data_IF_249213186664
#
_entry.id   IF_249213186664
#
_cell.length_a   1.000
_cell.length_b   1.000
_cell.length_c   1.000
_cell.angle_alpha   90.00
_cell.angle_beta   90.00
_cell.angle_gamma   90.00
#
_symmetry.space_group_name_H-M   'P 1'
#
loop_
_entity.id
_entity.type
_entity.pdbx_description
1 polymer ?
#
# COMPACT_ATOMS: atom_id res chain seq x y z
N UNK A 1 -1.25 15.40 7.19
CA UNK A 1 -0.23 16.29 7.08
C UNK A 1 0.44 15.69 5.72
N UNK A 2 0.13 15.71 4.43
CA UNK A 2 0.47 15.14 2.83
C UNK A 2 0.64 17.00 2.64
N UNK A 3 -0.44 17.60 2.45
CA UNK A 3 0.03 19.27 2.14
C UNK A 3 0.73 19.76 2.82
N UNK A 4 1.11 19.45 3.99
CA UNK A 4 2.21 20.53 5.04
C UNK A 4 3.51 20.19 4.57
N UNK A 5 3.91 19.16 4.00
CA UNK A 5 5.14 18.94 4.04
C UNK A 5 5.01 18.84 1.91
N UNK A 6 4.21 19.26 1.65
CA UNK A 6 4.12 19.53 0.07
C UNK A 6 5.18 20.77 -0.37
N UNK A 7 6.14 20.83 -1.41
CA UNK A 7 6.90 21.46 -1.86
C UNK A 7 6.41 22.43 -3.29
N UNK A 8 5.35 22.18 -3.35
CA UNK A 8 4.42 23.20 -4.30
C UNK A 8 3.37 23.87 -3.23
N UNK A 9 3.74 25.24 -3.38
CA UNK A 9 2.75 26.42 -2.63
C UNK A 9 1.65 26.03 -2.93
N UNK A 10 1.12 25.38 -4.26
CA UNK A 10 -0.34 25.23 -4.55
C UNK A 10 -1.10 24.23 -4.07
N UNK A 11 -0.31 22.68 -3.31
CA UNK A 11 -0.65 22.04 -2.40
C UNK A 11 -0.70 21.89 -0.98
N UNK A 12 0.31 23.31 -0.66
CA UNK A 12 -0.22 23.39 0.72
C UNK A 12 -1.90 23.69 1.15
N UNK A 13 -1.78 23.06 2.30
CA UNK A 13 -2.77 23.01 3.24
C UNK A 13 -3.06 24.70 3.63
N UNK A 14 -4.49 25.16 3.24
CA UNK A 14 -4.79 26.20 3.82
C UNK A 14 -4.03 26.74 5.48
N UNK A 15 -3.96 27.82 6.00
CA UNK A 15 -3.65 28.30 7.17
C UNK A 15 -4.74 27.54 7.84
N UNK A 16 -5.76 27.62 7.89
CA UNK A 16 -7.26 28.08 8.46
C UNK A 16 -7.37 26.10 9.11
N UNK A 17 -6.69 25.45 8.41
CA UNK A 17 -6.80 23.85 8.24
C UNK A 17 -5.70 23.62 9.23
N UNK A 18 -4.67 23.87 8.95
CA UNK A 18 -3.23 24.19 10.14
C UNK A 18 -3.32 24.19 11.85
N UNK A 19 -4.35 25.45 11.81
CA UNK A 19 -4.22 25.75 12.82
C UNK A 19 -5.72 25.14 13.52
N UNK A 20 -6.67 24.59 12.71
CA UNK A 20 -7.52 23.66 13.65
C UNK A 20 -6.68 22.14 13.79
N UNK A 21 -6.01 21.50 13.11
CA UNK A 21 -5.49 20.18 13.31
C UNK A 21 -4.44 20.44 14.28
N UNK A 22 -3.78 21.99 14.62
CA UNK A 22 -3.12 22.34 16.01
C UNK A 22 -3.66 22.14 17.33
N UNK A 23 -5.23 22.57 16.80
CA UNK A 23 -5.59 23.04 17.85
C UNK A 23 -6.43 21.65 18.28
N UNK A 24 -6.59 20.78 17.38
CA UNK A 24 -7.03 19.66 17.91
C UNK A 24 -6.04 18.77 18.63
N UNK A 25 -4.84 18.78 17.92
CA UNK A 25 -3.93 17.80 18.75
C UNK A 25 -3.45 18.87 19.99
N UNK A 26 -3.35 19.70 20.69
CA UNK A 26 -3.53 20.15 21.90
C UNK A 26 -4.36 19.80 22.67
N UNK A 27 -5.93 19.69 22.39
CA UNK A 27 -6.62 19.33 23.27
C UNK A 27 -7.58 18.44 23.72
N UNK A 28 -6.20 17.29 22.59
CA UNK A 28 -6.86 15.88 22.73
C UNK A 28 -5.92 15.41 23.98
N UNK A 29 -6.65 14.24 24.47
CA UNK A 29 -5.88 13.77 25.65
C UNK A 29 -4.94 12.31 25.03
N UNK A 30 -5.33 11.78 24.00
CA UNK A 30 -4.47 11.45 23.21
C UNK A 30 -4.95 11.27 22.19
N UNK A 31 -3.87 11.51 21.07
CA UNK A 31 -3.36 10.98 19.19
C UNK A 31 -2.83 9.81 19.20
N UNK A 32 -3.86 9.28 18.10
CA UNK A 32 -3.45 7.68 17.69
C UNK A 32 -2.73 8.00 16.32
N UNK A 33 -1.37 7.78 16.14
CA UNK A 33 -0.45 7.36 14.53
C UNK A 33 -0.80 6.56 14.24
N UNK A 34 -0.88 5.83 12.75
CA UNK A 34 -0.65 4.96 12.29
C UNK A 34 0.76 4.37 11.89
N UNK A 35 1.91 5.39 12.35
CA UNK A 35 3.25 4.68 11.78
C UNK A 35 3.93 5.60 12.93
N UNK A 36 5.25 4.85 13.18
CA UNK A 36 6.26 6.42 13.96
C UNK A 36 6.88 7.23 13.19
N UNK A 37 6.51 7.25 11.64
CA UNK A 37 6.99 8.05 10.85
C UNK A 37 5.71 9.00 10.64
N UNK A 38 4.46 8.74 10.89
CA UNK A 38 3.18 9.69 11.52
C UNK A 38 3.27 10.08 13.03
N UNK A 39 3.75 9.49 13.20
CA UNK A 39 3.79 10.06 14.34
C UNK A 39 5.21 11.01 15.00
N UNK A 40 6.30 10.99 13.88
CA UNK A 40 7.65 11.73 13.90
C UNK A 40 7.13 13.13 13.71
N UNK A 41 5.97 13.00 12.62
CA UNK A 41 5.64 14.03 11.56
C UNK A 41 4.34 15.45 12.07
N UNK A 42 3.92 14.40 13.38
CA UNK A 42 2.79 15.25 14.44
C UNK A 42 3.22 16.12 15.34
N UNK A 43 4.92 15.19 15.88
CA UNK A 43 5.49 15.88 16.57
C UNK A 43 6.40 17.24 16.37
N UNK A 44 6.73 17.03 15.21
CA UNK A 44 7.88 17.78 14.06
C UNK A 44 7.25 18.93 13.55
N UNK A 45 6.10 18.84 13.29
CA UNK A 45 4.86 19.51 11.96
C UNK A 45 4.05 20.47 12.74
N UNK A 46 3.74 19.66 13.73
CA UNK A 46 2.43 20.12 14.54
C UNK A 46 2.61 20.34 16.09
N UNK A 47 4.05 20.34 16.53
CA UNK A 47 4.42 19.88 17.78
C UNK A 47 3.30 19.60 18.90
N UNK A 48 2.58 18.28 18.80
CA UNK A 48 2.20 17.40 18.76
C UNK A 48 3.22 16.85 20.74
N UNK A 49 2.54 16.63 21.48
CA UNK A 49 3.19 16.27 22.39
C UNK A 49 3.48 14.92 22.69
N UNK A 50 4.76 14.46 22.20
CA UNK A 50 5.19 13.00 22.12
C UNK A 50 4.48 12.17 23.27
N UNK A 51 4.16 12.24 24.52
CA UNK A 51 3.40 11.36 25.63
C UNK A 51 2.45 11.66 25.64
N UNK A 52 1.43 12.14 24.24
CA UNK A 52 0.03 11.66 24.04
C UNK A 52 -0.27 10.76 22.73
N UNK A 53 0.76 10.70 22.09
CA UNK A 53 1.11 9.72 20.75
C UNK A 53 1.11 8.83 20.90
N UNK A 54 0.17 7.61 20.96
CA UNK A 54 0.08 6.34 20.55
C UNK A 54 -0.07 5.67 19.04
N UNK A 55 0.55 4.88 18.56
CA UNK A 55 1.22 3.81 17.44
C UNK A 55 -0.04 3.29 17.74
N UNK A 56 -0.78 3.39 16.63
CA UNK A 56 -2.12 2.12 16.45
C UNK A 56 -2.52 2.49 15.08
N UNK A 57 -1.60 0.98 14.41
CA UNK A 57 -1.79 0.92 12.76
C UNK A 57 -3.38 0.55 12.60
N UNK A 58 -3.91 1.13 11.52
CA UNK A 58 -5.40 0.30 11.15
C UNK A 58 -5.32 -0.89 10.80
N UNK A 59 -6.69 -1.81 11.33
CA UNK A 59 -6.70 -3.13 10.44
C UNK A 59 -6.74 -3.52 9.32
N UNK A 60 -7.19 -5.31 9.33
CA UNK A 60 -7.30 -5.67 8.28
C UNK A 60 -8.77 -6.84 8.50
N UNK A 61 -9.40 -6.94 7.69
CA UNK A 61 -10.47 -7.83 7.86
C UNK A 61 -10.00 -9.39 7.17
N UNK A 62 -9.75 -10.29 8.62
CA UNK A 62 -8.77 -11.48 7.89
C UNK A 62 -9.36 -12.25 7.44
N UNK A 63 -11.14 -11.98 7.61
CA UNK A 63 -11.86 -12.79 7.17
C UNK A 63 -12.35 -12.72 5.95
N UNK A 64 -12.09 -11.42 5.10
CA UNK A 64 -12.80 -11.39 4.19
C UNK A 64 -11.46 -11.09 3.33
N UNK A 65 -10.34 -11.08 3.85
CA UNK A 65 -8.84 -11.06 2.54
C UNK A 65 -8.14 -11.95 3.16
N UNK A 66 -8.46 -13.22 2.94
CA UNK A 66 -7.68 -14.69 2.81
C UNK A 66 -7.50 -15.39 1.55
N UNK A 67 -6.43 -16.14 2.22
CA UNK A 67 -6.10 -17.06 0.68
C UNK A 67 -7.07 -18.01 -0.07
N UNK A 68 -7.63 -17.57 -1.13
CA UNK A 68 -8.30 -18.62 -2.03
C UNK A 68 -7.68 -19.33 -3.20
N UNK A 69 -8.20 -20.01 -3.49
CA UNK A 69 -7.31 -20.95 -4.52
C UNK A 69 -7.21 -20.24 -5.91
N UNK A 70 -5.89 -20.10 -6.67
CA UNK A 70 -5.91 -19.58 -7.53
C UNK A 70 -6.62 -19.32 -8.54
N UNK A 71 -7.06 -20.74 -8.94
CA UNK A 71 -7.76 -21.73 -10.16
C UNK A 71 -9.15 -20.57 -10.51
N UNK A 72 -9.52 -20.32 -8.66
CA UNK A 72 -11.34 -19.74 -8.54
C UNK A 72 -10.97 -18.68 -8.60
N UNK A 73 -10.09 -18.04 -8.10
CA UNK A 73 -9.95 -16.23 -8.63
C UNK A 73 -9.87 -15.74 -9.58
N UNK A 74 -9.13 -16.34 -10.44
CA UNK A 74 -8.99 -16.27 -11.93
C UNK A 74 -10.58 -16.28 -12.68
N UNK A 75 -11.05 -17.52 -12.33
CA UNK A 75 -12.59 -17.24 -12.93
C UNK A 75 -13.65 -16.29 -12.51
N UNK A 76 -13.48 -16.01 -11.30
CA UNK A 76 -14.55 -14.59 -10.53
C UNK A 76 -13.92 -13.58 -11.35
N UNK A 77 -12.42 -13.20 -11.66
CA UNK A 77 -12.28 -11.68 -11.96
C UNK A 77 -12.50 -11.76 -13.88
N UNK A 78 -12.28 -12.37 -14.42
CA UNK A 78 -12.67 -12.37 -16.09
C UNK A 78 -11.49 -11.27 -16.59
N UNK A 79 -10.26 -11.28 -16.24
CA UNK A 79 -9.06 -10.59 -17.05
C UNK A 79 -9.01 -10.91 -18.47
N UNK A 80 -9.49 -9.54 -19.04
CA UNK A 80 -9.10 -9.58 -20.79
C UNK A 80 -7.57 -10.27 -21.33
N UNK A 81 -6.37 -10.11 -20.29
CA UNK A 81 -5.17 -10.46 -20.75
C UNK A 81 -4.29 -11.59 -20.31
N UNK A 82 -4.17 -12.38 -20.60
CA UNK A 82 -3.28 -13.71 -20.49
C UNK A 82 -3.06 -13.86 -19.47
N UNK A 83 -2.03 -14.46 -18.55
CA UNK A 83 -1.77 -14.31 -17.29
C UNK A 83 -2.14 -13.19 -16.60
N UNK A 84 -3.09 -13.35 -15.34
CA UNK A 84 -2.99 -11.74 -14.34
C UNK A 84 -1.79 -12.05 -13.47
N UNK A 85 -0.54 -11.24 -13.50
CA UNK A 85 0.42 -11.14 -12.46
C UNK A 85 0.80 -10.31 -11.53
N UNK A 86 0.78 -8.70 -12.15
CA UNK A 86 0.84 -7.91 -11.30
C UNK A 86 -0.68 -6.75 -10.96
N UNK A 87 -0.32 -6.57 -10.09
CA UNK A 87 -1.34 -5.64 -9.71
C UNK A 87 -1.58 -4.42 -8.92
N UNK A 88 -2.18 -3.38 -9.42
CA UNK A 88 -2.05 -2.01 -8.74
C UNK A 88 -3.56 -1.65 -7.96
N UNK A 89 -4.01 -1.17 -7.18
CA UNK A 89 -4.99 -0.77 -6.43
C UNK A 89 -4.99 0.25 -5.85
N UNK A 90 -5.84 1.34 -6.42
CA UNK A 90 -6.08 2.48 -5.32
C UNK A 90 -6.87 3.54 -6.28
N UNK A 91 -6.65 4.91 -6.01
CA UNK A 91 -6.85 6.06 -6.59
C UNK A 91 -5.75 6.55 -7.82
N UNK A 92 -6.50 6.73 -8.90
CA UNK A 92 -5.82 7.42 -10.19
C UNK A 92 -5.19 8.60 -9.70
N UNK A 93 -4.23 9.17 -8.90
CA UNK A 93 -3.15 10.44 -8.52
C UNK A 93 -2.17 10.44 -9.20
N UNK A 94 -1.39 11.32 -9.05
CA UNK A 94 0.03 11.38 -9.26
C UNK A 94 0.72 11.09 -8.25
N UNK A 95 0.50 11.12 -6.89
CA UNK A 95 1.06 10.87 -6.10
C UNK A 95 0.79 9.13 -5.97
N UNK A 96 0.37 8.25 -6.48
CA UNK A 96 -0.11 6.59 -6.46
C UNK A 96 1.44 5.91 -7.50
N UNK A 97 2.04 7.00 -8.24
CA UNK A 97 3.11 6.45 -9.10
C UNK A 97 3.19 5.60 -10.29
N UNK A 98 1.68 5.47 -10.58
CA UNK A 98 1.25 4.68 -12.20
C UNK A 98 1.97 4.38 -12.81
N UNK A 99 2.58 5.84 -13.14
CA UNK A 99 3.60 6.04 -14.16
C UNK A 99 4.80 5.65 -13.93
N UNK A 100 5.28 5.24 -12.59
CA UNK A 100 6.80 4.71 -12.45
C UNK A 100 6.35 3.25 -13.05
N UNK A 101 5.35 2.58 -12.45
CA UNK A 101 4.64 1.40 -13.11
C UNK A 101 4.91 1.16 -14.47
N UNK A 102 3.96 2.16 -15.18
CA UNK A 102 3.93 1.76 -16.26
C UNK A 102 5.44 1.81 -17.38
N UNK A 103 6.46 3.04 -16.81
CA UNK A 103 7.62 2.76 -17.13
C UNK A 103 8.25 1.77 -16.86
N UNK A 104 8.11 0.92 -15.68
CA UNK A 104 9.06 -0.44 -15.21
C UNK A 104 8.82 -1.53 -16.36
N UNK A 105 6.82 -1.71 -16.45
CA UNK A 105 6.92 -2.37 -17.38
C UNK A 105 7.21 -2.20 -18.58
N UNK A 106 7.63 -0.82 -19.61
CA UNK A 106 7.69 -1.04 -20.76
C UNK A 106 9.65 -1.41 -20.60
N UNK A 107 10.50 -1.03 -19.09
CA UNK A 107 12.07 -1.72 -19.39
C UNK A 107 11.96 -3.34 -19.34
N UNK A 108 10.90 -3.67 -18.31
CA UNK A 108 11.08 -5.37 -18.22
C UNK A 108 10.75 -5.66 -19.74
N UNK A 109 9.29 -5.34 -20.53
CA UNK A 109 9.17 -6.03 -21.77
C UNK A 109 10.40 -5.69 -22.87
N UNK A 110 11.13 -4.64 -22.68
CA UNK A 110 12.19 -4.52 -23.33
C UNK A 110 13.59 -5.34 -22.98
N UNK A 111 13.75 -5.53 -21.56
CA UNK A 111 15.00 -6.32 -20.98
C UNK A 111 14.85 -7.89 -20.63
N UNK A 112 13.46 -8.32 -20.53
CA UNK A 112 12.96 -9.71 -20.11
C UNK A 112 11.86 -9.87 -20.92
N UNK A 113 11.72 -10.01 -22.51
CA UNK A 113 10.10 -10.13 -23.31
C UNK A 113 9.88 -11.64 -23.15
N UNK A 114 10.69 -12.38 -22.72
CA UNK A 114 9.92 -14.19 -22.03
C UNK A 114 9.01 -13.75 -21.09
N UNK A 115 9.99 -13.12 -20.59
CA UNK A 115 8.58 -12.93 -18.50
C UNK A 115 7.88 -12.38 -19.40
N UNK A 116 7.33 -11.62 -19.70
CA UNK A 116 6.11 -10.25 -20.51
C UNK A 116 5.39 -11.04 -20.76
N UNK A 117 5.99 -11.94 -22.05
CA UNK A 117 5.11 -12.68 -23.31
C UNK A 117 3.46 -12.94 -22.39
N UNK A 118 3.60 -13.67 -21.26
CA UNK A 118 2.59 -14.08 -20.56
C UNK A 118 2.26 -13.61 -19.06
N UNK A 119 2.45 -12.32 -19.07
CA UNK A 119 2.64 -11.29 -17.99
C UNK A 119 1.55 -10.02 -18.17
N UNK A 120 0.54 -9.91 -17.24
CA UNK A 120 -0.18 -8.51 -17.27
C UNK A 120 -0.55 -7.80 -16.06
N UNK A 121 -0.39 -6.56 -16.05
CA UNK A 121 -0.57 -5.88 -15.44
C UNK A 121 -1.79 -5.15 -15.17
N UNK A 122 -2.52 -5.17 -14.48
CA UNK A 122 -4.41 -4.64 -13.63
C UNK A 122 -3.88 -3.36 -12.78
N UNK A 123 -4.46 -2.17 -13.63
CA UNK A 123 -4.54 -1.48 -12.52
C UNK A 123 -6.16 -1.33 -11.94
N UNK A 124 -6.39 -1.08 -11.04
CA UNK A 124 -7.76 -1.35 -9.87
C UNK A 124 -7.92 0.24 -9.88
N UNK A 125 -8.77 0.61 -10.22
CA UNK A 125 -9.20 2.47 -9.50
C UNK A 125 -9.35 3.15 -10.59
N UNK A 126 -10.20 3.97 -10.43
CA UNK A 126 -10.51 5.70 -11.27
C UNK A 126 -12.00 5.03 -12.09
N UNK A 127 -12.42 5.70 -12.57
CA UNK A 127 -13.62 5.43 -13.58
C UNK A 127 -13.22 5.79 -15.08
N UNK A 128 -13.01 4.36 -15.32
CA UNK A 128 -12.93 3.81 -17.11
C UNK A 128 -13.70 3.54 -18.35
N UNK A 129 -15.12 4.49 -17.76
CA UNK A 129 -16.26 4.89 -18.03
C UNK A 129 -16.67 6.23 -18.54
N UNK A 130 -16.37 6.84 -17.55
CA UNK A 130 -16.45 8.92 -17.63
C UNK A 130 -16.25 9.04 -18.67
N UNK A 131 -17.34 9.73 -19.56
CA UNK A 131 -17.25 10.28 -20.99
C UNK A 131 -16.16 11.17 -20.96
N UNK A 132 -15.45 12.28 -20.43
CA UNK A 132 -14.17 12.62 -19.96
C UNK A 132 -13.31 12.08 -19.06
N UNK A 133 -12.60 11.41 -19.20
CA UNK A 133 -11.59 11.00 -18.05
C UNK A 133 -10.81 11.69 -17.16
N UNK A 134 -10.57 11.77 -15.89
CA UNK A 134 -9.77 12.46 -15.13
C UNK A 134 -8.40 12.93 -15.79
N UNK A 135 -7.81 14.06 -15.81
CA UNK A 135 -6.65 14.41 -16.34
C UNK A 135 -5.43 13.40 -16.34
N UNK A 136 -5.36 13.04 -15.16
CA UNK A 136 -4.37 11.59 -14.83
C UNK A 136 -4.65 10.62 -15.24
N UNK A 137 -5.50 9.81 -15.40
CA UNK A 137 -6.10 8.68 -16.23
C UNK A 137 -5.74 9.08 -17.59
N UNK A 138 -5.94 10.32 -18.30
CA UNK A 138 -5.62 10.42 -19.40
C UNK A 138 -4.39 10.35 -19.93
N UNK A 139 -3.78 10.47 -19.16
CA UNK A 139 -2.26 11.47 -19.04
C UNK A 139 -1.56 9.94 -19.02
N UNK A 140 -1.94 8.94 -18.18
CA UNK A 140 -1.42 7.28 -18.11
C UNK A 140 -1.92 6.50 -19.22
N UNK A 141 -2.86 6.76 -19.43
CA UNK A 141 -3.13 5.92 -20.87
C UNK A 141 -2.51 6.49 -21.99
N UNK A 142 -2.17 7.67 -22.36
CA UNK A 142 -1.27 7.76 -23.00
C UNK A 142 0.18 7.70 -23.27
N UNK A 143 0.52 7.47 -21.71
CA UNK A 143 2.17 7.09 -21.41
C UNK A 143 2.26 5.59 -21.67
N UNK A 144 0.61 4.96 -21.81
CA UNK A 144 0.85 3.29 -21.88
C UNK A 144 1.07 3.24 -23.44
N UNK A 145 0.26 3.98 -24.39
CA UNK A 145 0.38 3.83 -26.04
C UNK A 145 1.62 4.97 -26.82
N UNK A 146 2.37 5.48 -25.76
CA UNK A 146 3.79 5.91 -26.04
C UNK A 146 4.49 5.16 -26.11
N UNK A 147 4.90 4.20 -24.85
CA UNK A 147 5.50 3.14 -24.50
C UNK A 147 5.21 1.67 -25.30
N UNK A 148 4.37 1.68 -26.10
CA UNK A 148 4.00 0.83 -26.73
C UNK A 148 3.68 -0.66 -25.57
N UNK A 149 2.83 -0.72 -24.65
CA UNK A 149 2.44 -1.27 -23.76
C UNK A 149 1.31 -1.89 -23.43
N UNK A 150 0.23 -0.95 -24.68
CA UNK A 150 -1.01 -1.19 -24.52
C UNK A 150 -1.71 -2.95 -24.23
N UNK A 151 -1.07 -3.91 -24.85
CA UNK A 151 -0.65 -5.28 -24.60
C UNK A 151 -1.01 -6.04 -23.14
N UNK A 152 0.31 -5.26 -22.38
CA UNK A 152 0.83 -5.78 -21.19
C UNK A 152 -0.10 -4.89 -19.93
N UNK A 153 -0.23 -3.69 -20.00
CA UNK A 153 -0.80 -2.83 -19.23
C UNK A 153 -2.27 -2.70 -19.45
N UNK A 154 -3.24 -3.14 -18.89
CA UNK A 154 -4.93 -3.19 -18.59
C UNK A 154 -5.62 -1.67 -17.36
N UNK A 155 -5.98 -0.99 -17.64
CA UNK A 155 -6.85 0.18 -16.88
C UNK A 155 -8.61 -0.87 -16.42
N UNK A 156 -8.70 -1.22 -15.59
CA UNK A 156 -10.22 -2.05 -15.19
C UNK A 156 -11.25 -1.18 -14.32
N UNK A 157 -10.77 -0.23 -14.28
CA UNK A 157 -11.99 0.65 -13.21
C UNK A 157 -11.64 0.68 -11.55
N UNK A 158 -12.70 1.37 -11.21
CA UNK A 158 -12.69 1.22 -9.92
C UNK A 158 -13.28 -0.49 -9.44
N UNK A 159 -13.72 -1.02 -8.57
CA UNK A 159 -14.18 -2.38 -8.48
C UNK A 159 -14.81 -2.62 -6.95
N UNK A 160 -15.60 -3.36 -6.59
CA UNK A 160 -16.19 -3.45 -5.65
C UNK A 160 -15.54 -3.88 -4.55
N UNK A 161 -15.23 -3.71 -3.31
CA UNK A 161 -14.81 -4.16 -2.39
C UNK A 161 -14.84 -5.85 -1.90
N UNK A 162 -16.28 -6.20 -2.58
CA UNK A 162 -16.37 -7.68 -2.21
C UNK A 162 -15.70 -8.62 -3.06
N UNK A 163 -15.15 -7.72 -4.48
CA UNK A 163 -14.79 -8.88 -5.39
C UNK A 163 -13.14 -8.52 -5.25
N UNK A 164 -12.74 -7.37 -4.72
CA UNK A 164 -10.97 -7.35 -4.44
C UNK A 164 -10.29 -8.51 -3.84
N UNK A 165 -10.82 -9.09 -3.44
CA UNK A 165 -10.09 -10.46 -2.68
C UNK A 165 -10.00 -11.90 -3.88
N UNK A 166 -11.07 -11.27 -4.55
CA UNK A 166 -10.57 -12.57 -6.29
C UNK A 166 -9.12 -11.34 -6.98
N UNK A 167 -9.07 -10.20 -6.74
CA UNK A 167 -8.09 -9.49 -7.91
C UNK A 167 -7.01 -10.00 -6.98
N UNK A 168 -6.72 -9.82 -5.83
CA UNK A 168 -5.67 -10.17 -5.39
C UNK A 168 -5.08 -11.51 -5.01
N UNK A 169 -6.07 -11.95 -5.13
CA UNK A 169 -5.94 -13.60 -5.21
C UNK A 169 -5.18 -14.71 -6.41
N UNK A 170 -5.73 -13.69 -7.44
CA UNK A 170 -5.85 -13.92 -8.80
C UNK A 170 -4.13 -13.72 -9.22
N UNK A 171 -3.58 -12.09 -8.52
CA UNK A 171 -2.06 -11.77 -8.83
C UNK A 171 -1.11 -12.35 -8.36
N UNK A 172 -0.20 -12.78 -8.59
CA UNK A 172 0.72 -13.45 -8.19
C UNK A 172 1.91 -11.69 -7.59
N UNK A 173 1.88 -10.81 -7.63
CA UNK A 173 2.81 -9.35 -6.95
C UNK A 173 1.39 -8.25 -7.12
N UNK A 174 1.66 -7.61 -6.03
CA UNK A 174 1.17 -6.42 -5.66
C UNK A 174 2.10 -4.96 -5.75
N UNK A 175 1.94 -4.02 -6.31
CA UNK A 175 2.91 -3.24 -6.51
C UNK A 175 2.11 -1.98 -6.13
N UNK A 176 2.77 -1.23 -5.26
CA UNK A 176 2.42 0.45 -4.65
C UNK A 176 4.00 1.19 -4.87
N UNK A 177 3.73 1.77 -6.13
CA UNK A 177 4.50 2.86 -6.50
C UNK A 177 4.72 4.08 -6.16
N UNK A 178 3.81 4.62 -4.92
CA UNK A 178 3.44 5.66 -4.01
C UNK A 178 4.52 6.24 -4.38
N UNK A 179 4.65 7.87 -4.54
CA UNK A 179 5.78 8.88 -3.75
C UNK A 179 5.24 9.30 -2.75
N UNK A 180 3.68 9.38 -1.97
CA UNK A 180 3.64 9.68 -0.79
C UNK A 180 2.45 8.30 -0.56
N UNK A 181 2.31 7.81 0.67
CA UNK A 181 1.40 6.78 1.41
C UNK A 181 1.91 6.87 2.77
N UNK A 182 0.64 7.61 3.83
CA UNK A 182 0.68 7.21 5.17
C UNK A 182 0.35 6.31 5.27
N UNK A 183 -0.11 4.92 5.29
CA UNK A 183 -0.13 3.30 5.74
C UNK A 183 0.39 2.61 4.58
N UNK A 184 -0.74 2.53 3.52
CA UNK A 184 -0.59 1.45 2.87
C UNK A 184 -2.03 0.34 2.86
N UNK A 185 -3.03 0.73 3.23
CA UNK A 185 -4.39 -0.70 2.83
C UNK A 185 -3.90 -1.33 1.99
N UNK A 186 -3.84 -1.40 0.88
CA UNK A 186 -3.72 -1.72 0.05
C UNK A 186 -2.86 -3.12 0.16
N UNK A 187 -1.33 -2.55 0.13
CA UNK A 187 -0.45 -3.46 0.67
C UNK A 187 -0.56 -4.60 1.99
N UNK A 188 -1.25 -4.02 3.03
CA UNK A 188 -1.65 -4.28 4.13
C UNK A 188 -2.76 -5.89 3.58
N UNK A 189 -3.66 -5.38 2.85
CA UNK A 189 -4.86 -5.98 1.99
C UNK A 189 -4.10 -7.44 1.02
N UNK A 190 -3.06 -6.84 0.63
CA UNK A 190 -2.06 -7.77 -0.51
C UNK A 190 -1.22 -9.10 0.34
N UNK A 191 -0.73 -8.20 1.52
CA UNK A 191 -0.20 -9.29 2.62
C UNK A 191 -1.35 -10.32 3.03
N UNK A 192 -2.24 -10.02 3.70
CA UNK A 192 -3.11 -11.03 4.17
C UNK A 192 -3.61 -11.77 3.35
N UNK A 193 -3.80 -11.91 1.84
CA UNK A 193 -4.15 -12.39 0.69
C UNK A 193 -3.07 -13.38 0.77
N UNK A 194 -1.54 -13.63 1.36
CA UNK A 194 -0.47 -13.74 1.25
C UNK A 194 0.18 -13.50 -0.36
N UNK A 195 -0.05 -12.27 -0.60
CA UNK A 195 0.58 -11.86 -1.84
C UNK A 195 1.84 -10.92 -1.15
N UNK A 196 3.17 -11.22 -1.58
CA UNK A 196 4.14 -10.16 -1.79
C UNK A 196 4.22 -8.83 -2.16
N UNK A 197 4.52 -7.75 -1.62
CA UNK A 197 4.40 -6.18 -2.19
C UNK A 197 5.50 -5.84 -2.42
N UNK A 198 5.16 -5.06 -4.09
CA UNK A 198 6.68 -4.25 -4.02
C UNK A 198 6.43 -2.79 -4.24
N UNK A 199 6.79 -2.43 -2.58
CA UNK A 199 6.61 -0.91 -2.26
C UNK A 199 7.50 0.31 -2.53
N UNK A 200 7.82 1.21 -3.04
CA UNK A 200 8.29 2.70 -2.90
C UNK A 200 8.36 2.47 -1.37
N UNK A 201 9.53 3.29 -0.95
CA UNK A 201 10.31 3.35 0.54
C UNK A 201 9.76 4.84 0.86
N UNK A 202 8.10 4.63 1.31
CA UNK A 202 7.73 6.02 1.61
C UNK A 202 6.66 5.69 2.60
N UNK A 203 6.97 6.85 3.75
CA UNK A 203 5.88 6.72 4.69
C UNK A 203 5.67 5.35 5.13
N UNK A 204 4.15 5.37 5.41
CA UNK A 204 3.91 4.32 5.63
C UNK A 204 4.25 2.82 5.19
N UNK A 205 4.43 3.01 3.78
CA UNK A 205 4.85 1.76 3.58
C UNK A 205 6.35 1.40 3.46
N UNK A 206 6.98 2.35 4.03
CA UNK A 206 8.62 1.90 4.32
C UNK A 206 8.22 1.18 6.00
N UNK A 207 7.23 0.85 6.81
CA UNK A 207 6.89 0.26 7.60
C UNK A 207 6.35 -0.71 7.58
N UNK A 208 5.15 -1.17 7.01
CA UNK A 208 4.96 -1.74 6.54
C UNK A 208 5.09 -3.25 6.02
N UNK A 209 5.60 -2.82 4.55
CA UNK A 209 6.52 -4.23 4.15
C UNK A 209 8.10 -4.31 4.80
N UNK A 210 8.35 -5.21 4.90
CA UNK A 210 9.98 -5.59 5.92
C UNK A 210 10.42 -6.73 4.30
N UNK A 211 11.58 -5.19 3.69
CA UNK A 211 12.51 -5.71 2.76
C UNK A 211 12.83 -6.61 2.31
N UNK A 212 12.83 -7.67 1.37
CA UNK A 212 13.12 -9.29 0.95
C UNK A 212 12.80 -10.05 2.10
N UNK A 213 11.64 -9.74 2.81
CA UNK A 213 10.54 -10.74 3.68
C UNK A 213 9.18 -10.86 3.14
N UNK A 214 8.49 -9.84 3.32
CA UNK A 214 7.76 -9.58 2.87
C UNK A 214 7.10 -8.41 1.72
N UNK A 215 8.41 -8.53 0.97
CA UNK A 215 8.09 -8.01 -0.74
C UNK A 215 9.54 -7.12 -0.25
N UNK A 216 9.48 -6.25 -1.50
CA UNK A 216 10.31 -5.70 -1.84
C UNK A 216 10.76 -3.78 -1.39
N UNK A 217 11.44 -3.39 -1.22
CA UNK A 217 11.47 -1.76 -1.36
C UNK A 217 12.05 -1.35 -2.56
N UNK A 218 11.34 -0.18 -2.76
CA UNK A 218 12.58 0.51 -4.14
C UNK A 218 12.17 1.99 -3.89
N UNK A 219 13.50 2.65 -4.63
CA UNK A 219 13.27 4.22 -4.24
C UNK A 219 12.08 4.80 -5.29
N UNK A 220 11.14 5.61 -4.56
CA UNK A 220 10.30 6.47 -4.83
C UNK A 220 11.09 6.79 -6.45
N UNK A 221 9.88 6.92 -7.61
CA UNK A 221 9.96 7.38 -9.14
C UNK A 221 11.02 6.82 -9.52
N UNK A 222 11.86 5.27 -9.20
CA UNK A 222 12.67 4.46 -9.90
C UNK A 222 12.11 3.29 -10.51
N UNK A 223 11.48 3.78 -11.84
CA UNK A 223 11.17 2.51 -12.52
C UNK A 223 11.77 1.22 -13.32
N UNK A 224 13.68 1.67 -13.24
CA UNK A 224 14.52 0.45 -13.35
C UNK A 224 14.39 -0.10 -11.86
N UNK A 225 14.61 0.45 -10.39
CA UNK A 225 14.69 -0.59 -9.39
C UNK A 225 13.21 -1.27 -9.41
N UNK A 226 11.75 -0.59 -9.96
CA UNK A 226 11.00 -1.36 -9.90
C UNK A 226 10.98 -2.91 -10.83
N UNK A 227 11.55 -2.74 -11.95
CA UNK A 227 11.48 -3.50 -13.09
C UNK A 227 12.18 -4.58 -12.62
N UNK A 228 13.38 -4.83 -12.06
CA UNK A 228 14.57 -5.76 -11.25
C UNK A 228 14.03 -6.41 -10.16
N UNK A 229 12.92 -5.08 -9.63
CA UNK A 229 12.60 -6.08 -8.18
C UNK A 229 11.13 -7.23 -8.78
N UNK A 230 10.10 -6.51 -10.14
CA UNK A 230 9.47 -7.21 -11.04
C UNK A 230 9.65 -8.10 -11.10
N UNK A 231 10.95 -8.54 -12.28
CA UNK A 231 11.46 -9.66 -12.57
C UNK A 231 11.98 -10.88 -12.08
N UNK A 232 12.49 -10.25 -10.69
CA UNK A 232 12.74 -11.52 -9.49
C UNK A 232 12.01 -12.08 -9.11
N UNK A 233 10.75 -11.59 -8.64
CA UNK A 233 9.57 -12.17 -8.26
C UNK A 233 8.74 -12.95 -9.50
N UNK A 234 8.78 -12.98 -11.04
CA UNK A 234 8.22 -13.20 -11.83
C UNK A 234 9.11 -14.43 -11.89
N UNK A 235 10.66 -14.23 -12.01
CA UNK A 235 10.98 -15.41 -12.10
C UNK A 235 11.39 -16.58 -11.76
N UNK A 236 10.81 -16.63 -9.73
CA UNK A 236 11.45 -17.00 -8.83
C UNK A 236 9.86 -17.33 -8.35
N UNK A 237 9.53 -18.36 -9.04
CA UNK A 237 8.40 -18.46 -8.19
C UNK A 237 8.42 -19.20 -6.62
N UNK A 238 9.54 -19.98 -6.07
CA UNK A 238 9.76 -20.35 -4.58
C UNK A 238 9.90 -18.91 -3.62
N UNK A 239 11.03 -18.24 -4.18
CA UNK A 239 11.03 -17.28 -3.85
C UNK A 239 9.87 -16.06 -3.68
N UNK A 240 8.87 -16.22 -4.41
CA UNK A 240 7.42 -15.16 -4.32
C UNK A 240 6.37 -16.10 -3.38
N UNK A 241 6.22 -17.07 -3.76
CA UNK A 241 5.63 -18.12 -2.62
C UNK A 241 5.59 -18.01 -0.91
N UNK A 242 7.36 -17.80 -0.60
CA UNK A 242 7.84 -17.89 0.83
C UNK A 242 7.74 -16.61 1.41
N UNK A 243 7.91 -15.71 0.14
CA UNK A 243 8.32 -14.04 0.44
C UNK A 243 5.82 -13.76 1.01
N UNK A 244 4.92 -14.42 0.14
CA UNK A 244 4.16 -14.34 0.33
C UNK A 244 3.71 -15.32 1.57
N UNK A 245 3.95 -15.97 1.71
CA UNK A 245 2.92 -16.98 3.08
C UNK A 245 4.13 -15.81 4.42
N UNK A 246 5.34 -15.81 4.17
CA UNK A 246 5.64 -14.44 5.18
C UNK A 246 4.90 -13.01 5.78
N UNK A 247 4.37 -12.62 4.44
CA UNK A 247 3.60 -11.25 4.60
C UNK A 247 2.21 -11.76 4.92
N UNK A 248 1.92 -12.75 4.62
CA UNK A 248 0.19 -13.50 5.25
C UNK A 248 0.58 -13.45 6.93
N UNK A 249 1.57 -14.02 7.19
CA UNK A 249 1.96 -14.24 8.57
C UNK A 249 2.10 -13.24 9.77
N UNK A 250 2.74 -12.04 9.00
CA UNK A 250 3.08 -10.50 9.31
C UNK A 250 2.09 -9.81 9.29
N UNK A 251 0.56 -10.07 8.02
CA UNK A 251 -0.59 -8.93 8.11
C UNK A 251 -1.48 -9.86 9.67
N UNK A 252 -1.02 -10.83 10.12
CA UNK A 252 -2.28 -11.54 11.17
C UNK A 252 -2.14 -10.68 12.78
N UNK A 253 -1.03 -10.24 12.33
CA UNK A 253 -1.07 -9.32 13.66
C UNK A 253 -1.44 -7.72 13.57
N UNK A 254 -2.21 -7.52 12.44
CA UNK A 254 -3.30 -6.48 12.49
C UNK A 254 -4.85 -6.79 12.12
N UNK A 255 -5.03 -7.80 12.57
CA UNK A 255 -6.30 -8.57 12.62
C UNK A 255 -7.31 -6.90 13.16
N UNK A 256 -8.31 -6.56 12.87
CA UNK A 256 -9.46 -5.57 13.98
C UNK A 256 -9.51 -5.98 14.89
N UNK A 257 -9.78 -6.87 15.31
CA UNK A 257 -9.51 -7.68 16.71
C UNK A 257 -8.91 -7.47 17.82
N UNK A 258 -7.39 -7.78 17.09
CA UNK A 258 -6.09 -6.83 17.55
C UNK A 258 -6.12 -5.47 17.92
N UNK A 259 -6.60 -4.77 16.59
CA UNK A 259 -6.38 -3.24 16.46
C UNK A 259 -7.02 -3.03 18.01
N UNK A 260 -8.62 -3.15 17.59
CA UNK A 260 -9.33 -2.73 18.43
C UNK A 260 -9.26 -2.60 19.78
N UNK A 261 -8.72 -3.85 20.10
CA UNK A 261 -8.16 -4.21 21.41
C UNK A 261 -7.21 -3.04 22.19
N UNK A 262 -5.99 -2.85 21.04
CA UNK A 262 -5.20 -1.86 21.45
C UNK A 262 -5.99 -0.63 22.05
N UNK A 263 -6.74 -0.27 20.87
CA UNK A 263 -7.38 1.00 21.11
C UNK A 263 -8.51 1.07 22.22
N UNK A 264 -8.99 0.08 22.32
CA UNK A 264 -9.78 0.01 24.09
C UNK A 264 -8.65 -0.05 25.14
N UNK A 265 -7.56 -0.38 25.27
CA UNK A 265 -6.32 -0.19 25.80
C UNK A 265 -6.41 1.29 26.58
N UNK A 266 -5.63 2.36 25.31
CA UNK A 266 -5.96 3.61 25.59
C UNK A 266 -6.74 4.56 26.42
N UNK A 267 -8.00 3.80 25.92
CA UNK A 267 -9.30 4.21 26.39
C UNK A 267 -9.13 4.14 28.00
N UNK A 268 -9.16 2.81 28.22
CA UNK A 268 -9.00 2.50 30.00
C UNK A 268 -8.18 2.86 30.33
N UNK A 269 -6.76 3.23 29.61
CA UNK A 269 -5.64 3.80 30.69
C UNK A 269 -6.09 5.72 30.96
N UNK A 270 -7.07 6.07 29.60
CA UNK A 270 -7.53 7.21 30.02
C UNK A 270 -8.42 7.82 31.36
N UNK A 271 -9.24 6.88 31.55
CA UNK A 271 -10.54 6.47 32.18
C UNK A 271 -9.96 5.94 33.58
N UNK A 272 -8.74 5.48 33.85
CA UNK A 272 -8.57 4.97 35.23
C UNK A 272 -8.53 3.56 34.95
N UNK A 273 -8.93 2.75 34.40
CA UNK A 273 -9.63 1.65 34.25
C UNK A 273 -7.94 0.69 34.31
N UNK A 274 -7.82 0.05 35.30
CA UNK A 274 -6.88 -1.09 35.38
C UNK A 274 -7.01 -2.25 34.57
N UNK A 275 -6.59 -1.81 33.32
CA UNK A 275 -6.66 -2.76 32.30
C UNK A 275 -6.28 -4.73 32.71
N UNK A 276 -6.69 -5.97 32.86
CA UNK A 276 -5.86 -6.58 32.60
C UNK A 276 -4.49 -6.65 31.63
N UNK A 277 -3.39 -7.22 31.74
CA UNK A 277 -2.28 -7.34 30.79
C UNK A 277 -2.80 -7.72 29.25
N UNK A 278 -3.16 -7.24 28.70
CA UNK A 278 -2.95 -7.80 27.36
C UNK A 278 -1.60 -8.15 27.34
N UNK A 279 -2.37 -10.23 26.96
CA UNK A 279 -1.10 -10.92 26.59
C UNK A 279 -0.09 -10.42 25.47
N UNK A 280 1.00 -10.55 25.76
CA UNK A 280 2.33 -9.50 25.20
C UNK A 280 2.26 -9.88 23.98
N UNK A 281 1.31 -9.52 22.61
CA UNK A 281 1.40 -10.08 22.07
C UNK A 281 2.44 -9.17 21.43
N UNK A 282 4.10 -10.18 20.11
CA UNK A 282 5.01 -9.31 20.12
C UNK A 282 5.16 -8.05 20.00
N UNK A 283 5.93 -7.35 20.87
CA UNK A 283 6.58 -5.67 20.42
C UNK A 283 6.92 -5.89 18.70
N UNK A 284 6.01 -4.91 17.69
CA UNK A 284 6.74 -4.96 16.50
C UNK A 284 8.00 -4.71 16.86
N UNK A 285 8.35 -5.28 15.76
CA UNK A 285 10.44 -5.56 15.95
C UNK A 285 10.26 -3.54 15.52
N UNK A 286 11.06 -3.34 16.64
CA UNK A 286 11.67 -2.01 16.14
C UNK A 286 12.45 -1.57 14.98
N UNK A 287 12.58 -1.46 14.03
CA UNK A 287 13.97 -1.30 12.70
C UNK A 287 14.99 -0.61 13.93
N UNK A 288 15.81 -1.36 13.85
CA UNK A 288 16.96 -0.66 14.59
C UNK A 288 17.61 0.69 13.23
N UNK A 289 17.00 1.71 13.67
CA UNK A 289 17.94 2.72 13.55
C UNK A 289 18.88 3.35 13.75
N UNK A 290 19.99 2.32 13.28
CA UNK A 290 21.51 2.80 13.64
C UNK A 290 21.57 3.27 12.22
N UNK A 291 21.63 5.01 12.00
CA UNK A 291 22.32 5.40 10.94
C UNK A 291 24.05 5.79 11.76
#
# INVERSE_FOLDING_TARGET
MKNRIAQDAAERAPQARIDGESHVLRVADRIIAATPAEQAQLIWLYGADAGKVAIIPPGVDLQRFRPIDKKEAKRCVGIPCGDFNIMFAGRIEPLKGIDTLIRAMALLKERYPAVVENTCVAIIGGDTWADSPDAEMARLQALRQELNIHDVVVFLGAKDQNVLPCYYAAAEVVVMPSHYESFGMVALEAMAMGRPVIASEVGGLAFLVQDGLTGYHVPSRDPEALAERLYTLLADEDCREAMGQAARRYAEQFDWAIIAARLVGVYDELLGYSAPPLAATASLPLVDTTF
#
